data_IF_652661255510
#
_entry.id   IF_652661255510
#
_cell.length_a   1.000
_cell.length_b   1.000
_cell.length_c   1.000
_cell.angle_alpha   90.00
_cell.angle_beta   90.00
_cell.angle_gamma   90.00
#
_symmetry.space_group_name_H-M   'P 1'
#
loop_
_entity.id
_entity.type
_entity.pdbx_description
1 polymer ?
#
# COMPACT_ATOMS: atom_id res chain seq x y z
N UNK A 1 28.19 -12.71 -16.62
CA UNK A 1 27.91 -11.25 -16.04
C UNK A 1 26.90 -11.19 -15.08
N UNK A 2 26.15 -10.21 -14.40
CA UNK A 2 24.98 -10.08 -13.72
C UNK A 2 24.15 -8.74 -14.37
N UNK A 3 22.96 -9.92 -14.70
CA UNK A 3 22.17 -8.59 -15.73
C UNK A 3 20.97 -7.83 -14.87
N UNK A 4 20.58 -7.18 -15.68
CA UNK A 4 19.68 -5.73 -13.91
C UNK A 4 18.28 -5.87 -14.30
N UNK A 5 17.52 -6.61 -13.06
CA UNK A 5 16.03 -6.26 -12.61
C UNK A 5 15.46 -5.11 -12.96
N UNK A 6 14.48 -4.51 -13.45
CA UNK A 6 13.77 -3.36 -13.52
C UNK A 6 13.46 -3.18 -11.84
N UNK A 7 13.76 -1.67 -11.42
CA UNK A 7 13.46 -1.50 -10.24
C UNK A 7 12.51 -0.64 -10.36
N UNK A 8 11.16 -0.59 -9.37
CA UNK A 8 10.67 0.60 -8.96
C UNK A 8 11.62 1.82 -8.06
N UNK A 9 11.28 2.82 -7.95
CA UNK A 9 12.27 3.31 -6.79
C UNK A 9 11.03 3.88 -5.89
N UNK A 10 11.08 3.67 -5.01
CA UNK A 10 10.19 4.48 -3.72
C UNK A 10 11.35 5.23 -2.81
N UNK A 11 11.92 5.77 -3.07
CA UNK A 11 12.83 6.96 -2.08
C UNK A 11 12.37 7.49 -0.56
N UNK A 12 12.73 6.74 0.44
CA UNK A 12 12.14 7.16 1.33
C UNK A 12 13.54 8.32 2.35
N UNK A 13 13.17 9.29 2.82
CA UNK A 13 13.77 9.90 3.93
C UNK A 13 13.51 9.61 5.22
N UNK A 14 14.18 9.16 6.10
CA UNK A 14 14.40 9.33 7.40
C UNK A 14 14.84 9.90 8.30
N UNK A 15 14.25 10.83 8.86
CA UNK A 15 14.78 11.86 10.17
C UNK A 15 15.42 11.21 10.72
N UNK A 16 17.01 11.14 10.68
CA UNK A 16 17.47 10.59 11.95
C UNK A 16 17.93 11.15 13.07
N UNK A 17 17.40 12.50 13.26
CA UNK A 17 17.68 13.29 14.74
C UNK A 17 15.98 13.23 15.53
N UNK A 18 14.64 13.01 15.00
CA UNK A 18 13.51 12.72 15.32
C UNK A 18 12.70 11.27 15.60
N UNK A 19 13.70 10.47 14.92
CA UNK A 19 12.92 9.49 14.51
C UNK A 19 13.94 7.97 15.14
N UNK A 20 13.42 7.61 16.20
CA UNK A 20 13.93 6.51 17.72
C UNK A 20 14.05 5.37 16.75
N UNK A 21 15.35 4.72 17.11
CA UNK A 21 15.71 3.47 16.33
C UNK A 21 14.50 2.30 16.56
N UNK A 22 13.97 2.10 17.48
CA UNK A 22 12.72 1.80 17.52
C UNK A 22 11.71 1.11 16.36
N UNK A 23 11.31 2.95 15.99
CA UNK A 23 10.41 3.04 14.97
C UNK A 23 10.91 2.88 13.14
N UNK A 24 12.61 3.04 13.31
CA UNK A 24 13.12 3.04 12.47
C UNK A 24 13.38 1.45 12.00
N UNK A 25 13.66 0.67 12.81
CA UNK A 25 13.62 -1.01 13.00
C UNK A 25 12.42 -1.30 12.38
N UNK A 26 11.13 -0.89 13.06
CA UNK A 26 9.97 -1.30 12.89
C UNK A 26 9.38 -0.81 11.15
N UNK A 27 9.95 0.33 10.87
CA UNK A 27 9.57 0.40 9.53
C UNK A 27 10.33 -0.30 8.59
N UNK A 28 11.59 -0.47 8.60
CA UNK A 28 12.62 -1.25 7.89
C UNK A 28 11.99 -2.98 7.44
N UNK A 29 11.75 -3.60 9.03
CA UNK A 29 10.83 -4.49 9.42
C UNK A 29 9.59 -4.82 8.21
N UNK A 30 8.75 -3.94 8.21
CA UNK A 30 7.54 -3.65 7.24
C UNK A 30 8.18 -3.70 5.81
N UNK A 31 8.75 -3.07 5.24
CA UNK A 31 9.51 -2.44 4.13
C UNK A 31 9.99 -3.77 4.07
N UNK A 32 11.07 -4.58 4.36
CA UNK A 32 11.51 -5.74 3.86
C UNK A 32 10.29 -6.87 3.77
N UNK A 33 9.21 -6.89 4.07
CA UNK A 33 8.35 -8.09 4.45
C UNK A 33 7.73 -7.70 2.94
N UNK A 34 7.21 -6.69 2.44
CA UNK A 34 6.97 -6.65 1.08
C UNK A 34 8.25 -6.73 0.33
N UNK A 35 9.05 -6.00 0.26
CA UNK A 35 10.04 -6.63 -0.76
C UNK A 35 10.40 -8.16 -1.26
N UNK A 36 10.18 -8.78 0.52
CA UNK A 36 10.61 -10.32 -0.01
C UNK A 36 9.87 -11.45 -0.83
N UNK A 37 8.15 -10.77 -0.60
CA UNK A 37 7.88 -11.95 -1.81
C UNK A 37 7.20 -10.94 -3.21
N UNK A 38 7.76 -9.16 -3.55
CA UNK A 38 7.58 -8.75 -4.19
C UNK A 38 8.85 -8.47 -4.81
N UNK A 39 8.85 -7.26 -6.26
CA UNK A 39 10.12 -6.77 -7.01
C UNK A 39 10.39 -5.00 -6.62
N UNK A 40 9.14 -4.99 -5.37
CA UNK A 40 9.54 -3.38 -4.89
C UNK A 40 10.95 -3.16 -4.14
N UNK A 41 11.56 -1.94 -4.15
CA UNK A 41 12.41 -1.49 -3.38
C UNK A 41 12.52 -0.24 -2.58
N UNK A 42 12.80 -0.24 -1.07
CA UNK A 42 12.51 0.76 -0.71
C UNK A 42 14.03 1.34 0.03
N UNK A 43 14.98 2.40 -0.33
CA UNK A 43 16.35 2.84 -0.35
C UNK A 43 16.30 4.31 0.39
N UNK A 44 16.74 4.19 1.44
CA UNK A 44 17.31 5.29 2.25
C UNK A 44 17.80 6.41 0.85
N UNK A 45 17.45 7.81 1.30
CA UNK A 45 17.77 8.85 0.37
C UNK A 45 18.49 9.56 1.17
N UNK A 46 20.33 9.35 1.35
CA UNK A 46 20.79 10.21 1.73
C UNK A 46 21.28 11.15 1.54
N UNK A 47 20.95 12.82 2.46
CA UNK A 47 20.91 13.74 2.51
C UNK A 47 19.70 15.10 2.78
N UNK A 48 20.32 16.06 3.55
CA UNK A 48 18.95 16.94 3.76
C UNK A 48 17.61 16.99 3.14
N UNK A 49 16.90 17.66 3.69
CA UNK A 49 15.10 17.44 3.36
C UNK A 49 15.53 18.54 1.80
N UNK A 50 15.70 18.32 0.57
CA UNK A 50 15.18 18.59 -0.42
C UNK A 50 14.04 17.95 -0.84
N UNK A 51 13.09 18.42 -0.94
CA UNK A 51 11.84 17.82 -1.41
C UNK A 51 11.96 17.45 -2.76
N UNK A 52 11.90 16.29 -3.73
CA UNK A 52 11.74 16.44 -4.81
C UNK A 52 10.50 15.72 -5.34
N UNK A 53 9.54 16.41 -5.98
CA UNK A 53 8.12 16.45 -6.27
C UNK A 53 7.72 15.16 -6.80
N UNK A 54 7.16 13.90 -6.05
CA UNK A 54 6.05 13.10 -6.31
C UNK A 54 6.79 11.38 -6.08
N UNK A 55 7.69 10.92 -5.17
CA UNK A 55 8.14 9.74 -5.38
C UNK A 55 8.91 9.80 -3.88
N UNK A 56 9.02 10.64 -2.97
CA UNK A 56 9.78 10.80 -1.70
C UNK A 56 8.52 10.08 -0.72
N UNK A 57 8.59 9.25 0.36
CA UNK A 57 8.04 9.42 1.48
C UNK A 57 8.68 9.67 2.02
N UNK A 58 8.37 10.36 3.35
CA UNK A 58 8.82 11.02 4.45
C UNK A 58 7.93 10.40 5.57
N UNK A 59 8.97 9.46 6.02
CA UNK A 59 8.15 8.29 7.33
C UNK A 59 8.81 8.88 8.67
N UNK A 60 7.78 8.98 9.49
CA UNK A 60 8.17 9.23 11.10
C UNK A 60 7.24 8.56 12.29
N UNK A 61 7.84 8.51 13.14
CA UNK A 61 6.65 8.32 14.36
C UNK A 61 7.06 9.45 15.76
N UNK A 62 5.75 9.73 16.32
CA UNK A 62 6.06 11.07 16.59
C UNK A 62 5.96 10.45 18.23
N UNK A 63 7.37 10.77 19.18
CA UNK A 63 7.21 10.57 21.02
C UNK A 63 6.08 10.72 21.74
N UNK A 64 5.17 11.37 21.04
CA UNK A 64 3.52 11.85 21.42
C UNK A 64 2.90 10.79 21.84
N UNK A 65 1.58 11.49 22.84
CA UNK A 65 0.42 10.78 23.19
C UNK A 65 -0.23 10.36 22.57
N UNK A 66 -0.24 10.26 21.40
CA UNK A 66 -1.20 9.42 20.54
C UNK A 66 -0.50 8.50 19.52
N UNK A 67 -0.36 7.29 19.58
CA UNK A 67 0.52 6.00 18.75
C UNK A 67 -0.45 5.48 17.67
N UNK A 68 -0.48 6.32 16.95
CA UNK A 68 -1.35 6.39 15.51
C UNK A 68 -0.28 5.89 14.15
N UNK A 69 -0.71 5.08 13.61
CA UNK A 69 -0.33 4.65 12.01
C UNK A 69 -1.20 5.56 10.71
N UNK A 70 -0.48 5.59 9.72
CA UNK A 70 -1.43 6.55 8.91
C UNK A 70 -0.92 7.06 7.52
N UNK A 71 -0.98 7.03 6.17
CA UNK A 71 -0.62 7.33 5.27
C UNK A 71 -1.54 8.47 4.45
N UNK A 72 -0.88 9.62 4.63
CA UNK A 72 -1.41 11.07 4.15
C UNK A 72 -0.60 11.81 3.32
N UNK A 73 -1.50 12.39 2.13
CA UNK A 73 -0.84 13.21 1.66
C UNK A 73 0.17 14.44 2.04
N UNK A 74 1.43 15.07 2.32
CA UNK A 74 1.74 16.67 2.95
C UNK A 74 1.30 17.55 2.39
N UNK A 75 0.23 18.21 3.56
CA UNK A 75 -0.04 19.42 3.35
C UNK A 75 0.49 20.79 2.61
N UNK A 76 1.93 20.81 2.62
CA UNK A 76 2.85 21.88 2.85
C UNK A 76 3.41 22.03 1.48
N UNK A 77 4.04 21.14 0.82
CA UNK A 77 5.47 21.35 -0.55
C UNK A 77 5.00 20.22 -1.06
N UNK A 78 4.55 20.16 -2.13
CA UNK A 78 4.26 19.38 -3.53
C UNK A 78 4.21 17.80 -3.71
N UNK A 79 3.14 17.77 -3.80
CA UNK A 79 2.96 16.27 -3.76
C UNK A 79 3.55 14.74 -3.16
N UNK A 80 4.13 15.07 -2.05
CA UNK A 80 5.03 14.18 -1.24
C UNK A 80 3.81 13.59 -0.31
N UNK A 81 4.21 12.67 0.35
CA UNK A 81 3.47 11.16 1.09
C UNK A 81 4.49 11.25 2.06
N UNK A 82 3.68 11.65 3.08
CA UNK A 82 3.60 11.06 4.80
C UNK A 82 3.45 9.91 5.26
N UNK A 83 4.26 8.46 6.27
CA UNK A 83 4.00 7.74 6.61
C UNK A 83 4.13 7.74 7.69
N UNK A 84 3.19 7.58 9.05
CA UNK A 84 3.61 7.56 10.49
C UNK A 84 3.53 6.10 10.62
N UNK A 85 4.47 5.52 11.15
CA UNK A 85 4.84 4.42 12.15
C UNK A 85 4.45 4.45 13.36
N UNK A 86 3.80 5.46 13.57
CA UNK A 86 3.48 5.66 15.00
C UNK A 86 3.02 4.94 16.45
N UNK A 87 1.96 3.95 15.59
CA UNK A 87 1.49 2.94 16.22
C UNK A 87 2.01 1.86 17.13
N UNK A 88 3.36 1.36 16.27
CA UNK A 88 4.34 1.08 17.06
C UNK A 88 4.72 -0.85 17.09
N UNK A 89 3.43 -1.54 16.07
CA UNK A 89 3.39 -2.61 15.38
C UNK A 89 3.16 -2.83 14.26
N UNK A 90 3.49 -4.25 13.92
CA UNK A 90 4.06 -4.74 12.80
C UNK A 90 3.03 -4.11 11.32
N UNK A 91 1.75 -5.05 12.14
CA UNK A 91 0.19 -4.97 11.58
C UNK A 91 -0.18 -3.43 10.58
N UNK A 92 0.32 -2.49 11.73
CA UNK A 92 0.02 -1.43 11.40
C UNK A 92 0.65 -0.29 10.44
N UNK A 93 1.79 -0.23 10.58
CA UNK A 93 3.07 0.14 10.05
C UNK A 93 2.93 -0.64 8.43
N UNK A 94 2.66 -2.01 8.63
CA UNK A 94 2.91 -2.92 7.29
C UNK A 94 1.59 -2.28 6.04
N UNK A 95 0.34 -1.81 7.12
CA UNK A 95 -0.92 -1.27 6.42
C UNK A 95 -0.97 -0.16 5.29
N UNK A 96 -0.04 0.76 5.89
CA UNK A 96 0.59 1.86 5.58
C UNK A 96 1.11 1.99 4.53
N UNK A 97 2.27 1.45 4.83
CA UNK A 97 3.10 0.66 3.24
C UNK A 97 2.08 -0.53 2.42
N UNK A 98 1.33 -0.60 2.71
CA UNK A 98 0.30 -1.33 1.54
C UNK A 98 -0.36 -0.07 0.75
N UNK A 99 -0.97 1.16 1.61
CA UNK A 99 -1.18 2.00 0.96
C UNK A 99 -0.13 3.26 0.16
N UNK A 100 1.17 3.36 0.32
CA UNK A 100 1.91 3.61 0.13
C UNK A 100 2.43 2.78 -1.31
N UNK A 101 2.01 2.09 -1.30
CA UNK A 101 2.36 0.25 -2.99
C UNK A 101 0.66 0.91 -3.79
N UNK A 102 -0.38 1.59 -3.52
CA UNK A 102 -1.06 2.38 -3.71
C UNK A 102 -2.49 1.35 -3.94
N UNK A 103 -2.41 0.44 -3.00
CA UNK A 103 -3.59 -0.50 -2.35
C UNK A 103 -4.69 0.65 -1.17
N UNK A 104 -5.42 0.13 -1.82
CA UNK A 104 -7.05 0.95 -1.01
C UNK A 104 -7.21 0.33 0.17
N UNK A 105 -8.04 0.40 0.95
CA UNK A 105 -8.87 -0.15 1.92
C UNK A 105 -9.95 -1.02 1.03
N UNK A 106 -9.54 -2.54 1.44
CA UNK A 106 -10.71 -3.69 0.74
C UNK A 106 -11.96 -3.47 0.68
N UNK A 107 -12.81 -2.99 1.87
CA UNK A 107 -13.69 -2.60 2.21
C UNK A 107 -14.86 -1.87 1.26
N UNK A 108 -14.14 -0.81 0.58
CA UNK A 108 -13.79 0.61 0.04
C UNK A 108 -13.80 0.36 -1.88
N UNK A 109 -13.68 -1.38 -1.86
CA UNK A 109 -13.72 -2.04 -3.54
C UNK A 109 -15.32 -1.52 -3.54
N UNK A 110 -15.02 -1.14 -5.53
CA UNK A 110 -16.30 -1.06 -5.92
C UNK A 110 -17.61 -2.13 -6.48
N UNK A 111 -17.12 -3.20 -5.83
CA UNK A 111 -17.40 -4.17 -5.85
C UNK A 111 -17.57 -5.69 -4.42
N UNK A 112 -17.31 -4.70 -3.29
CA UNK A 112 -17.25 -4.83 -2.17
C UNK A 112 -18.60 -5.47 -2.11
N UNK A 113 -19.90 -4.89 -2.31
CA UNK A 113 -21.55 -5.13 -1.55
C UNK A 113 -21.66 -6.50 -2.33
N UNK A 114 -20.82 -7.58 -3.07
CA UNK A 114 -21.01 -9.24 -3.33
C UNK A 114 -20.54 -9.94 -2.02
N UNK A 115 -19.75 -8.67 -1.09
CA UNK A 115 -18.87 -9.61 -0.84
C UNK A 115 -19.03 -9.32 1.54
N UNK A 116 -19.80 -7.57 1.35
CA UNK A 116 -19.83 -6.91 2.68
C UNK A 116 -21.50 -6.23 2.57
N UNK A 117 -22.16 -6.44 4.01
CA UNK A 117 -23.08 -5.83 4.05
C UNK A 117 -22.83 -4.55 4.57
N UNK A 118 -22.85 -3.40 4.96
CA UNK A 118 -22.88 -1.93 5.48
C UNK A 118 -24.18 -2.01 6.08
N UNK A 119 -24.35 -2.31 7.26
CA UNK A 119 -25.83 -2.24 8.19
C UNK A 119 -25.73 -0.39 8.68
N UNK A 120 -26.36 0.58 7.89
CA UNK A 120 -26.78 1.86 8.37
C UNK A 120 -27.00 1.89 9.66
N UNK A 121 -27.99 1.00 10.27
CA UNK A 121 -28.41 1.18 11.50
C UNK A 121 -27.70 1.10 12.95
N UNK A 122 -26.14 -0.23 12.47
CA UNK A 122 -25.32 -0.33 13.06
C UNK A 122 -24.19 0.89 13.21
N UNK A 123 -24.28 1.96 11.74
CA UNK A 123 -23.29 2.88 12.09
C UNK A 123 -23.67 3.69 12.80
N UNK A 124 -24.91 4.13 12.55
CA UNK A 124 -25.52 5.15 13.12
C UNK A 124 -25.11 5.06 14.53
N UNK A 125 -25.37 4.02 15.27
CA UNK A 125 -25.16 3.56 16.74
C UNK A 125 -23.72 4.09 16.87
N UNK A 126 -22.77 3.54 16.35
CA UNK A 126 -21.59 3.36 16.37
C UNK A 126 -20.89 4.96 16.18
N UNK A 127 -21.60 5.91 15.09
CA UNK A 127 -21.33 7.57 15.48
C UNK A 127 -22.09 7.80 16.39
N UNK A 128 -23.17 7.79 17.23
CA UNK A 128 -23.95 8.20 18.06
C UNK A 128 -22.71 7.99 19.12
N UNK A 129 -22.43 6.56 19.53
CA UNK A 129 -21.40 6.23 20.71
C UNK A 129 -20.00 7.23 21.04
N UNK A 130 -19.58 6.70 19.32
CA UNK A 130 -18.50 7.87 19.38
C UNK A 130 -18.23 9.32 19.51
N UNK A 131 -19.51 10.15 19.08
CA UNK A 131 -19.60 11.35 19.10
C UNK A 131 -20.99 11.89 19.87
N UNK A 132 -20.76 11.51 20.90
CA UNK A 132 -21.89 11.25 22.08
C UNK A 132 -21.71 12.88 22.94
N UNK A 133 -20.87 13.03 22.90
CA UNK A 133 -20.22 14.31 23.63
C UNK A 133 -20.78 15.92 22.52
N UNK A 134 -20.33 15.36 21.39
CA UNK A 134 -20.49 16.42 20.32
C UNK A 134 -21.71 16.71 19.59
N UNK A 135 -22.40 15.91 19.77
CA UNK A 135 -23.70 15.86 19.35
C UNK A 135 -24.96 16.21 20.14
N UNK A 136 -24.72 16.07 21.72
CA UNK A 136 -25.31 16.86 22.53
C UNK A 136 -26.02 18.14 22.46
N UNK A 137 -27.18 18.39 22.81
CA UNK A 137 -28.00 19.29 22.84
C UNK A 137 -28.11 19.56 21.20
N UNK A 138 -28.16 19.17 19.53
CA UNK A 138 -27.59 19.31 18.71
C UNK A 138 -28.88 18.83 18.25
N UNK A 139 -29.83 19.93 16.39
CA UNK A 139 -31.06 19.07 16.28
C UNK A 139 -30.82 18.00 15.65
N UNK A 140 -31.61 17.21 15.93
CA UNK A 140 -31.46 15.58 15.04
C UNK A 140 -31.04 15.50 13.84
N UNK A 141 -31.67 16.42 13.13
CA UNK A 141 -31.73 16.72 11.26
C UNK A 141 -29.88 16.94 11.56
N UNK A 142 -29.64 17.87 11.76
CA UNK A 142 -28.06 18.07 12.26
C UNK A 142 -27.39 16.79 12.62
N UNK A 143 -27.76 16.25 13.24
CA UNK A 143 -27.19 14.97 13.63
C UNK A 143 -27.66 13.71 12.51
N UNK A 144 -28.27 13.66 11.61
CA UNK A 144 -28.69 12.62 10.99
C UNK A 144 -27.48 12.82 9.24
N UNK A 145 -27.53 14.15 9.35
CA UNK A 145 -26.70 14.85 8.35
C UNK A 145 -25.27 14.55 8.31
N UNK A 146 -24.69 15.03 10.00
CA UNK A 146 -23.35 14.15 10.13
C UNK A 146 -23.35 12.26 9.65
N UNK A 147 -24.41 11.71 10.19
CA UNK A 147 -24.11 10.43 10.08
C UNK A 147 -24.19 9.92 8.70
N UNK A 148 -25.06 10.41 8.15
CA UNK A 148 -24.69 10.27 6.17
C UNK A 148 -23.65 10.49 6.11
N UNK A 149 -22.82 11.38 6.38
CA UNK A 149 -21.48 11.88 5.83
C UNK A 149 -20.39 11.21 6.38
N UNK A 150 -20.60 10.34 7.39
CA UNK A 150 -19.87 9.60 8.13
C UNK A 150 -19.51 8.48 7.44
N UNK A 151 -21.34 7.78 7.18
CA UNK A 151 -21.32 6.91 6.66
C UNK A 151 -20.74 7.01 4.93
N UNK A 152 -20.66 7.63 4.08
CA UNK A 152 -20.46 8.07 3.07
C UNK A 152 -18.77 7.98 3.01
N UNK A 153 -17.85 8.69 3.78
CA UNK A 153 -16.53 8.89 4.24
C UNK A 153 -16.05 7.63 4.72
N UNK A 154 -16.43 7.08 5.89
CA UNK A 154 -15.81 5.55 6.74
C UNK A 154 -16.04 4.61 5.72
N UNK A 155 -17.28 4.37 5.00
CA UNK A 155 -18.29 3.11 4.76
C UNK A 155 -18.33 3.58 3.72
N UNK A 156 -18.36 4.50 2.77
CA UNK A 156 -18.12 4.33 1.25
C UNK A 156 -17.20 3.54 0.91
N UNK A 157 -17.99 3.03 -0.79
CA UNK A 157 -16.76 2.33 -2.06
C UNK A 157 -16.41 2.96 -3.08
N UNK A 158 -15.55 2.89 -3.88
CA UNK A 158 -15.18 3.43 -4.94
C UNK A 158 -16.28 3.72 -5.74
N UNK A 159 -16.36 4.70 -6.75
CA UNK A 159 -17.50 4.51 -7.69
C UNK A 159 -17.46 4.11 -8.83
N UNK A 160 -16.07 4.16 -9.12
CA UNK A 160 -15.23 4.29 -10.49
C UNK A 160 -14.95 2.25 -10.30
N UNK A 161 -15.60 1.69 -11.88
CA UNK A 161 -15.34 0.30 -11.86
C UNK A 161 -13.87 -0.01 -11.90
N UNK A 162 -13.12 -0.56 -11.28
CA UNK A 162 -11.92 -1.13 -11.39
C UNK A 162 -12.27 -2.62 -11.05
N UNK A 163 -10.88 -2.61 -12.08
CA UNK A 163 -10.96 -4.71 -12.13
C UNK A 163 -9.60 -5.49 -10.74
N UNK A 164 -9.12 -4.24 -10.25
CA UNK A 164 -7.66 -4.30 -8.86
C UNK A 164 -7.04 -5.29 -9.51
N UNK A 165 -6.82 -5.59 -10.99
CA UNK A 165 -5.68 -6.08 -11.69
C UNK A 165 -6.24 -7.83 -11.58
N UNK A 166 -7.39 -8.02 -11.30
CA UNK A 166 -8.36 -8.91 -11.24
C UNK A 166 -7.47 -9.90 -10.61
N UNK A 167 -7.77 -9.15 -9.39
CA UNK A 167 -7.48 -9.87 -7.94
C UNK A 167 -8.82 -10.09 -7.23
N UNK A 168 -8.82 -11.18 -6.48
CA UNK A 168 -10.51 -11.76 -6.03
C UNK A 168 -10.44 -10.64 -4.81
N UNK A 169 -11.65 -10.64 -4.20
CA UNK A 169 -11.73 -10.28 -2.88
C UNK A 169 -11.40 -10.50 -1.86
N UNK A 170 -10.43 -9.95 -1.10
CA UNK A 170 -9.81 -10.90 -0.08
C UNK A 170 -10.66 -9.78 1.67
N UNK A 171 -10.87 -10.97 2.25
CA UNK A 171 -11.33 -10.56 3.38
C UNK A 171 -10.17 -10.58 4.83
N UNK A 172 -9.06 -11.47 4.11
CA UNK A 172 -8.10 -11.48 5.34
C UNK A 172 -6.92 -10.50 4.55
N UNK A 173 -7.19 -9.73 3.85
CA UNK A 173 -6.38 -8.56 3.41
C UNK A 173 -5.90 -7.67 4.46
N UNK A 174 -4.54 -7.45 4.58
CA UNK A 174 -3.95 -6.55 5.56
C UNK A 174 -5.09 -5.08 5.56
N UNK A 175 -5.09 -5.01 4.24
CA UNK A 175 -5.87 -3.28 4.03
C UNK A 175 -7.77 -3.40 4.50
N UNK A 176 -7.86 -4.98 5.11
CA UNK A 176 -9.40 -5.36 5.07
C UNK A 176 -9.79 -5.11 6.68
N UNK A 177 -10.46 -3.66 6.98
CA UNK A 177 -11.38 -3.54 7.94
C UNK A 177 -11.45 -4.70 8.84
N UNK A 178 -11.26 -4.46 10.31
CA UNK A 178 -12.06 -5.48 11.18
C UNK A 178 -13.82 -5.46 11.16
N UNK A 179 -14.30 -6.08 11.60
CA UNK A 179 -15.78 -6.51 11.88
C UNK A 179 -15.62 -6.52 13.69
N UNK A 180 -16.82 -5.71 14.42
CA UNK A 180 -17.14 -5.55 15.52
C UNK A 180 -17.88 -7.42 16.12
N UNK A 181 -17.32 -7.70 16.95
CA UNK A 181 -18.16 -8.77 17.77
C UNK A 181 -19.85 -8.77 17.97
N UNK A 182 -20.62 -7.42 18.23
CA UNK A 182 -21.82 -7.37 18.37
C UNK A 182 -22.08 -6.09 17.86
N UNK A 183 -23.50 -6.34 16.95
CA UNK A 183 -23.75 -4.66 16.08
C UNK A 183 -23.10 -3.69 15.13
N UNK A 184 -22.02 -5.26 14.45
CA UNK A 184 -21.12 -4.84 13.47
C UNK A 184 -21.83 -3.77 12.70
N UNK A 185 -20.88 -2.38 12.07
CA UNK A 185 -21.56 -1.90 10.44
C UNK A 185 -21.48 -2.45 9.58
N UNK A 186 -20.07 -3.40 9.21
CA UNK A 186 -19.42 -4.14 8.32
C UNK A 186 -20.12 -5.86 8.91
N UNK A 187 -20.67 -6.71 7.99
CA UNK A 187 -20.90 -7.80 7.63
C UNK A 187 -20.67 -8.72 6.78
N UNK A 188 -19.70 -9.92 6.97
CA UNK A 188 -19.19 -10.43 5.83
C UNK A 188 -20.24 -11.39 4.92
N UNK A 189 -20.46 -11.14 4.16
CA UNK A 189 -21.66 -12.24 3.62
C UNK A 189 -21.91 -13.21 3.88
N UNK A 190 -20.80 -14.13 3.98
CA UNK A 190 -19.84 -15.40 4.43
C UNK A 190 -19.45 -15.24 6.02
N UNK A 191 -20.56 -15.36 6.81
CA UNK A 191 -20.36 -15.33 7.95
C UNK A 191 -18.85 -16.31 9.04
N UNK A 192 -18.53 -17.13 8.32
CA UNK A 192 -17.23 -17.69 8.08
C UNK A 192 -15.83 -16.76 8.04
N UNK A 193 -16.05 -15.61 7.79
CA UNK A 193 -15.00 -14.68 7.27
C UNK A 193 -15.00 -13.65 8.27
N UNK A 194 -15.94 -13.43 9.13
CA UNK A 194 -15.77 -12.54 10.53
C UNK A 194 -14.66 -12.29 10.94
N UNK A 195 -13.87 -13.45 11.27
CA UNK A 195 -12.44 -13.41 11.87
C UNK A 195 -11.79 -13.36 11.23
N UNK A 196 -11.51 -13.54 9.97
CA UNK A 196 -10.23 -13.09 8.71
C UNK A 196 -10.46 -11.38 8.46
N UNK A 197 -11.43 -11.12 8.74
CA UNK A 197 -11.50 -9.58 8.61
C UNK A 197 -10.71 -8.42 9.65
N UNK A 198 -9.97 -7.53 9.61
CA UNK A 198 -8.87 -6.80 10.27
C UNK A 198 -7.59 -7.70 10.47
N UNK A 199 -7.34 -9.11 9.48
CA UNK A 199 -5.95 -9.28 9.55
C UNK A 199 -5.01 -8.12 9.95
N UNK A 200 -3.69 -9.07 10.41
CA UNK A 200 -2.54 -8.60 10.55
C UNK A 200 -1.16 -8.95 9.94
N UNK A 201 -2.02 -9.45 8.77
CA UNK A 201 -0.86 -10.21 7.67
C UNK A 201 -0.93 -9.49 6.60
N UNK A 202 0.38 -9.03 5.96
CA UNK A 202 0.17 -9.27 4.55
C UNK A 202 -0.26 -10.45 3.38
N UNK A 203 -1.41 -10.45 2.93
CA UNK A 203 -1.87 -11.52 2.33
C UNK A 203 -0.95 -11.76 1.32
N UNK A 204 -1.74 -13.25 0.95
CA UNK A 204 -1.05 -13.33 -0.89
C UNK A 204 -1.89 -12.54 -1.69
N UNK A 205 -3.17 -12.42 -1.37
CA UNK A 205 -3.68 -11.45 -2.50
C UNK A 205 -3.15 -10.11 -2.91
N UNK A 206 -2.98 -9.19 -1.21
CA UNK A 206 -2.07 -8.00 -1.24
C UNK A 206 -0.75 -8.37 -2.00
N UNK A 207 0.30 -9.19 -2.12
CA UNK A 207 1.25 -9.08 -2.62
C UNK A 207 1.08 -9.77 -3.94
N UNK A 208 0.34 -10.30 -4.65
CA UNK A 208 -0.13 -10.37 -5.94
C UNK A 208 -0.34 -9.15 -6.30
N UNK A 209 -1.35 -8.37 -5.54
CA UNK A 209 -1.85 -7.09 -6.25
C UNK A 209 -1.04 -6.16 -6.43
N UNK A 210 0.05 -5.89 -5.58
CA UNK A 210 1.49 -5.71 -6.22
C UNK A 210 1.92 -5.78 -6.88
N UNK A 211 2.47 -6.72 -6.81
CA UNK A 211 2.83 -7.99 -8.25
C UNK A 211 2.47 -7.53 -9.20
N UNK A 212 1.50 -7.59 -9.39
CA UNK A 212 0.41 -7.33 -10.93
C UNK A 212 0.45 -5.77 -11.24
N UNK A 213 0.45 -4.92 -10.08
CA UNK A 213 0.43 -3.28 -10.60
C UNK A 213 1.70 -2.77 -10.92
N UNK A 214 2.99 -3.43 -10.24
CA UNK A 214 4.29 -2.77 -10.75
C UNK A 214 4.95 -3.50 -12.00
N UNK A 215 4.07 -4.59 -12.57
CA UNK A 215 4.59 -5.65 -13.65
C UNK A 215 5.88 -6.77 -12.99
N UNK A 216 6.01 -7.31 -11.28
CA UNK A 216 6.78 -7.84 -10.89
C UNK A 216 6.42 -9.54 -11.27
N UNK A 217 5.30 -9.72 -12.26
CA UNK A 217 4.76 -11.28 -12.40
C UNK A 217 5.93 -11.73 -14.02
N UNK A 218 6.42 -11.09 -14.60
CA UNK A 218 7.47 -11.30 -15.83
C UNK A 218 6.49 -11.85 -17.10
N UNK A 219 6.98 -11.84 -18.31
CA UNK A 219 6.15 -12.60 -19.40
C UNK A 219 5.40 -13.18 -19.24
N UNK A 220 5.54 -14.59 -18.19
CA UNK A 220 4.75 -15.45 -17.85
C UNK A 220 3.23 -15.14 -17.26
N UNK A 221 2.74 -14.51 -18.50
CA UNK A 221 0.85 -14.39 -18.74
C UNK A 221 0.49 -15.97 -19.04
N UNK A 222 -0.30 -16.04 -17.59
CA UNK A 222 -1.25 -16.90 -17.67
C UNK A 222 -0.62 -18.62 -18.41
N UNK A 223 -0.26 -19.63 -18.14
CA UNK A 223 -0.28 -20.72 -18.39
C UNK A 223 -1.03 -21.21 -17.39
N UNK A 224 -2.27 -21.40 -17.50
CA UNK A 224 -3.41 -22.09 -16.96
C UNK A 224 -2.54 -23.62 -16.03
N UNK A 225 -3.03 -23.70 -14.75
CA UNK A 225 -2.53 -25.10 -14.63
C UNK A 225 -3.40 -26.21 -14.63
N UNK A 226 -2.70 -26.44 -15.43
CA UNK A 226 -3.68 -28.62 -16.03
C UNK A 226 -3.74 -29.28 -14.76
N UNK A 227 -4.76 -29.43 -14.34
CA UNK A 227 -4.78 -31.05 -13.46
C UNK A 227 -3.61 -31.75 -13.55
N UNK A 228 -3.14 -32.17 -12.24
CA UNK A 228 -2.35 -32.81 -12.02
C UNK A 228 -0.84 -32.76 -11.26
N UNK A 229 -0.10 -31.32 -11.34
CA UNK A 229 1.09 -31.02 -11.07
C UNK A 229 0.82 -30.44 -9.58
N UNK A 230 2.04 -30.45 -8.18
CA UNK A 230 1.80 -29.62 -7.21
C UNK A 230 2.28 -28.28 -7.88
N UNK A 231 1.79 -27.29 -7.44
CA UNK A 231 2.29 -25.75 -8.14
C UNK A 231 2.58 -25.48 -6.81
N UNK A 232 3.96 -25.08 -6.52
CA UNK A 232 4.87 -24.53 -5.30
C UNK A 232 4.04 -23.02 -5.98
N UNK A 233 3.81 -22.09 -5.49
CA UNK A 233 3.43 -20.58 -5.77
C UNK A 233 4.39 -19.94 -5.41
N UNK A 234 5.36 -19.93 -5.55
CA UNK A 234 6.70 -19.03 -5.19
C UNK A 234 6.86 -17.81 -6.15
N UNK A 235 6.99 -16.66 -5.63
CA UNK A 235 6.89 -15.40 -6.75
C UNK A 235 8.13 -15.24 -7.14
N UNK A 236 9.35 -16.37 -6.17
CA UNK A 236 10.59 -16.14 -6.53
C UNK A 236 11.59 -17.32 -5.71
N UNK A 237 11.62 -18.26 -5.82
CA UNK A 237 12.25 -19.19 -4.89
C UNK A 237 13.78 -18.86 -5.44
N UNK A 238 14.87 -19.30 -4.39
CA UNK A 238 16.14 -19.64 -4.75
C UNK A 238 17.08 -20.03 -6.22
N UNK A 239 15.56 -21.16 -6.23
CA UNK A 239 16.26 -21.82 -7.69
C UNK A 239 15.99 -20.87 -8.45
N UNK A 240 15.45 -19.78 -8.87
CA UNK A 240 15.58 -18.62 -9.66
C UNK A 240 16.43 -18.08 -9.83
N UNK A 241 17.55 -18.98 -9.21
CA UNK A 241 18.98 -18.25 -9.04
C UNK A 241 19.58 -18.27 -10.81
N UNK A 242 19.64 -17.25 -11.44
CA UNK A 242 20.38 -17.71 -13.11
C UNK A 242 19.52 -17.86 -14.92
N UNK A 243 18.39 -17.43 -14.28
CA UNK A 243 17.16 -17.80 -15.35
C UNK A 243 17.35 -16.13 -16.02
N UNK A 244 17.50 -15.95 -17.24
CA UNK A 244 17.92 -14.58 -18.42
C UNK A 244 16.47 -14.46 -18.60
N UNK A 245 15.82 -13.43 -18.89
CA UNK A 245 14.24 -13.38 -19.20
C UNK A 245 14.90 -12.28 -20.75
N UNK A 246 14.62 -12.41 -21.80
CA UNK A 246 14.59 -11.38 -22.74
C UNK A 246 14.00 -10.62 -22.84
N UNK A 247 14.09 -9.05 -23.25
CA UNK A 247 13.47 -8.17 -23.18
C UNK A 247 13.50 -7.49 -24.80
N UNK A 248 11.82 -7.44 -25.46
CA UNK A 248 12.00 -6.99 -26.72
C UNK A 248 11.49 -5.25 -26.85
N UNK A 249 12.56 -4.61 -27.25
CA UNK A 249 12.48 -3.42 -27.68
C UNK A 249 11.55 -2.09 -27.05
N UNK A 250 12.20 -1.28 -26.37
CA UNK A 250 11.77 -0.20 -25.60
C UNK A 250 12.99 0.44 -25.28
N UNK A 251 13.24 1.95 -26.09
CA UNK A 251 14.47 2.89 -25.56
C UNK A 251 14.16 3.43 -24.04
N UNK A 252 14.94 3.32 -23.51
CA UNK A 252 15.26 3.49 -22.09
C UNK A 252 16.12 4.89 -21.83
N UNK A 253 15.49 6.05 -21.17
CA UNK A 253 16.18 6.98 -21.25
C UNK A 253 17.18 7.04 -20.41
N UNK A 254 18.71 7.09 -20.04
CA UNK A 254 19.80 7.51 -19.37
C UNK A 254 19.91 8.80 -18.91
N UNK A 255 19.70 9.32 -17.71
CA UNK A 255 20.35 10.61 -17.34
C UNK A 255 21.32 10.29 -16.38
N UNK A 256 22.44 10.95 -16.71
CA UNK A 256 23.95 11.30 -16.18
C UNK A 256 23.67 12.58 -15.35
N UNK A 257 24.48 13.18 -14.33
CA UNK A 257 24.95 14.12 -13.73
C UNK A 257 26.36 14.02 -12.97
N UNK A 258 26.98 15.31 -12.91
CA UNK A 258 28.11 15.01 -12.08
C UNK A 258 28.67 15.61 -10.88
N UNK A 259 28.21 15.71 -10.18
CA UNK A 259 28.48 16.25 -8.90
C UNK A 259 30.04 17.24 -8.32
N UNK A 260 31.16 17.05 -9.68
CA UNK A 260 31.95 17.95 -9.34
C UNK A 260 32.74 18.94 -9.66
N UNK A 261 32.22 19.90 -10.51
CA UNK A 261 32.12 21.07 -11.09
C UNK A 261 31.00 21.81 -11.07
N UNK A 262 30.75 23.22 -11.07
CA UNK A 262 30.13 24.07 -11.49
C UNK A 262 30.62 24.75 -12.59
N UNK A 263 29.79 25.11 -13.84
CA UNK A 263 28.22 24.51 -13.91
C UNK A 263 28.15 23.35 -14.43
N UNK A 264 26.66 22.78 -13.82
CA UNK A 264 26.52 21.36 -13.90
C UNK A 264 25.98 21.28 -15.14
N UNK A 265 26.58 20.80 -16.21
CA UNK A 265 25.82 19.77 -17.56
C UNK A 265 25.37 18.63 -17.45
N UNK A 266 24.31 18.66 -17.64
CA UNK A 266 23.16 17.60 -17.82
C UNK A 266 23.29 17.04 -19.22
N UNK A 267 23.62 16.03 -19.58
CA UNK A 267 23.15 15.29 -21.11
C UNK A 267 22.00 14.53 -21.02
N UNK A 268 21.12 14.35 -21.70
CA UNK A 268 19.92 12.96 -22.61
C UNK A 268 20.41 12.76 -23.32
N UNK A 269 20.51 11.22 -22.62
CA UNK A 269 20.98 10.22 -23.81
C UNK A 269 19.74 8.88 -23.95
N UNK A 270 19.47 8.75 -25.03
CA UNK A 270 18.83 7.09 -25.14
C UNK A 270 19.53 6.64 -25.73
N UNK A 271 19.46 4.87 -25.48
CA UNK A 271 19.86 4.00 -25.99
C UNK A 271 19.22 3.00 -26.38
N UNK A 272 19.35 2.27 -27.85
CA UNK A 272 18.64 1.16 -28.19
C UNK A 272 19.40 -0.12 -27.69
N UNK A 273 18.62 -1.06 -27.23
CA UNK A 273 18.88 -2.51 -27.04
C UNK A 273 18.82 -3.01 -28.23
N UNK A 274 20.06 -3.32 -28.73
CA UNK A 274 20.38 -3.95 -29.87
C UNK A 274 20.03 -5.62 -29.27
N UNK A 275 19.23 -6.35 -29.86
CA UNK A 275 19.24 -7.92 -29.76
C UNK A 275 20.66 -8.47 -30.53
N UNK A 276 21.76 -8.67 -29.76
CA UNK A 276 23.04 -9.45 -31.06
C UNK A 276 22.58 -11.00 -31.24
N UNK A 277 22.33 -10.91 -32.54
CA UNK A 277 22.04 -12.66 -32.70
C UNK A 277 23.18 -13.62 -32.03
#
# INVERSE_FOLDING_TARGET
MKTILIIFFLAIHVSRPVFGDIMQELFLKTARAWEKDTCVEFKEKKGGPKLTTGSTIFVYGDDKKYFDCSFNESPNEGKDHLLSVGCGYFGGAAHEVGHALGLIHTHTRYDRDAYLIVNSTNVEREYRKSYEDEIKGRKESDVKRQIEKYEEVQYGKSKTMSNYYGVPYDYGSIMHYGTADTNPPMIPTDKNHKRTMGSQFISFLDLLEVNKRYDCLGDRQYALATEGDPVEIGFCSKDDKGVQLESKKSPVPIITYSMTTAPLHVTLKYRSVSTKA
#
